data_IF_020663664148
#
_entry.id   IF_020663664148
#
_cell.length_a   1.000
_cell.length_b   1.000
_cell.length_c   1.000
_cell.angle_alpha   90.00
_cell.angle_beta   90.00
_cell.angle_gamma   90.00
#
_symmetry.space_group_name_H-M   'P 1'
#
loop_
_entity.id
_entity.type
_entity.pdbx_description
1 polymer ?
#
# COMPACT_ATOMS: atom_id res chain seq x y z
N UNK A 1 10.39 -0.68 -9.36
CA UNK A 1 9.65 -0.53 -7.75
C UNK A 1 8.09 -0.37 -7.41
N UNK A 2 7.91 0.64 -8.81
CA UNK A 2 6.30 1.00 -8.71
C UNK A 2 4.95 0.24 -8.95
N UNK A 3 5.96 -1.48 -9.31
CA UNK A 3 5.30 -2.48 -9.68
C UNK A 3 4.18 -2.89 -8.87
N UNK A 4 4.28 -2.73 -6.93
CA UNK A 4 4.24 -3.97 -6.18
C UNK A 4 2.41 -3.58 -6.42
N UNK A 5 1.79 -4.34 -6.59
CA UNK A 5 0.38 -3.79 -6.30
C UNK A 5 0.53 -3.86 -4.95
N UNK A 6 0.79 -3.81 -3.93
CA UNK A 6 0.95 -3.57 -1.95
C UNK A 6 1.04 -1.80 -2.25
N UNK A 7 1.91 -1.08 -2.84
CA UNK A 7 2.70 -0.08 -3.25
C UNK A 7 1.19 0.83 -3.79
N UNK A 8 0.94 0.29 -4.83
CA UNK A 8 -0.40 1.18 -5.65
C UNK A 8 -1.29 1.38 -4.85
N UNK A 9 -1.43 0.07 -3.52
CA UNK A 9 -2.87 0.36 -2.43
C UNK A 9 -2.39 1.56 -2.01
N UNK A 10 -1.35 1.86 -1.52
CA UNK A 10 -0.78 2.63 -0.43
C UNK A 10 -0.95 4.02 -1.10
N UNK A 11 -0.60 4.30 -2.48
CA UNK A 11 -0.89 4.90 -3.38
C UNK A 11 -2.43 5.73 -3.04
N UNK A 12 -3.16 4.33 -3.42
CA UNK A 12 -4.74 5.35 -3.23
C UNK A 12 -5.26 5.72 -1.79
N UNK A 13 -4.22 4.94 -0.60
CA UNK A 13 -4.94 5.82 0.78
C UNK A 13 -4.28 6.44 0.98
N UNK A 14 -2.37 7.24 0.37
CA UNK A 14 -2.61 8.58 0.53
C UNK A 14 -3.51 9.57 -0.17
N UNK A 15 -4.08 9.66 -1.50
CA UNK A 15 -4.71 9.95 -2.34
C UNK A 15 -6.20 10.17 -1.50
N UNK A 16 -6.50 9.11 -0.91
CA UNK A 16 -7.96 9.35 -0.20
C UNK A 16 -8.03 9.86 1.51
N UNK A 17 -6.64 9.96 1.72
CA UNK A 17 -6.60 10.68 3.13
C UNK A 17 -6.18 11.77 2.73
N UNK A 18 -5.71 12.73 1.77
CA UNK A 18 -6.05 14.03 1.14
C UNK A 18 -7.46 14.66 0.50
N UNK A 19 -7.88 13.67 0.39
CA UNK A 19 -9.64 14.13 0.39
C UNK A 19 -10.30 14.10 1.86
N UNK A 20 -9.61 13.09 2.69
CA UNK A 20 -10.65 12.81 4.01
C UNK A 20 -9.89 14.06 4.77
N UNK A 21 -8.65 14.83 4.33
CA UNK A 21 -7.95 15.84 5.12
C UNK A 21 -9.12 17.04 4.92
N UNK A 22 -8.81 16.84 3.47
CA UNK A 22 -9.74 18.48 2.74
C UNK A 22 -11.27 18.29 3.19
N UNK A 23 -11.80 17.46 3.35
CA UNK A 23 -13.21 17.42 4.13
C UNK A 23 -13.29 17.21 5.24
N UNK A 24 -12.37 17.00 6.31
CA UNK A 24 -12.07 17.39 7.48
C UNK A 24 -13.00 16.04 8.42
N UNK A 25 -12.63 14.95 7.66
CA UNK A 25 -13.18 13.97 8.08
C UNK A 25 -12.05 13.26 9.23
N UNK A 26 -12.25 13.53 10.55
CA UNK A 26 -11.65 13.14 11.68
C UNK A 26 -12.77 11.71 12.52
N UNK A 27 -11.47 11.04 12.97
CA UNK A 27 -11.84 9.91 14.20
C UNK A 27 -11.50 9.65 15.49
N UNK A 28 -12.08 9.63 16.40
CA UNK A 28 -11.49 9.18 17.63
C UNK A 28 -9.96 8.05 17.53
N UNK A 29 -8.79 8.28 17.84
CA UNK A 29 -7.98 7.57 18.10
C UNK A 29 -8.44 5.95 18.30
N UNK A 30 -8.18 4.70 18.14
CA UNK A 30 -8.45 3.91 18.55
C UNK A 30 -7.59 3.29 19.31
N UNK A 31 -7.69 2.90 20.13
CA UNK A 31 -6.92 2.45 21.93
C UNK A 31 -5.49 1.35 21.51
N UNK A 32 -5.87 0.77 19.61
CA UNK A 32 -5.11 -0.35 19.25
C UNK A 32 -4.02 0.34 18.81
N UNK A 33 -4.16 1.78 17.99
CA UNK A 33 -3.35 2.24 17.52
C UNK A 33 -1.99 1.78 17.40
N UNK A 34 -1.29 2.22 18.42
CA UNK A 34 -0.22 1.97 19.43
C UNK A 34 0.48 0.71 18.90
N UNK A 35 -0.47 -0.19 19.40
CA UNK A 35 0.22 -1.63 19.28
C UNK A 35 0.21 -1.87 17.78
N UNK A 36 -0.67 -1.05 17.00
CA UNK A 36 -0.65 -1.82 15.34
C UNK A 36 0.70 -0.83 15.03
N UNK A 37 1.01 0.15 15.33
CA UNK A 37 2.05 1.09 14.66
C UNK A 37 3.44 0.10 14.98
N UNK A 38 3.67 -0.25 16.54
CA UNK A 38 4.91 -0.75 16.50
C UNK A 38 5.06 -1.98 15.98
N UNK A 39 4.20 -2.85 15.45
CA UNK A 39 4.25 -4.34 15.18
C UNK A 39 4.74 -3.97 13.55
N UNK A 40 4.00 -2.75 13.18
CA UNK A 40 4.81 -2.30 11.57
C UNK A 40 6.26 -1.73 11.45
N UNK A 41 6.43 -1.54 12.36
CA UNK A 41 8.09 -0.74 12.90
C UNK A 41 8.68 -1.76 12.53
N UNK A 42 8.32 -2.86 13.59
CA UNK A 42 9.27 -4.14 14.11
C UNK A 42 9.69 -5.07 12.91
N UNK A 43 8.44 -5.14 11.75
CA UNK A 43 7.89 -5.98 10.62
C UNK A 43 9.32 -4.81 9.83
N UNK A 44 9.45 -3.46 9.93
CA UNK A 44 10.26 -2.92 8.94
C UNK A 44 11.67 -3.24 9.37
N UNK A 45 12.14 -2.97 10.55
CA UNK A 45 13.16 -3.50 11.10
C UNK A 45 13.85 -4.73 10.76
N UNK A 46 13.23 -6.13 10.96
CA UNK A 46 12.82 -6.96 10.79
C UNK A 46 13.70 -7.38 9.40
N UNK A 47 12.87 -6.25 8.21
CA UNK A 47 13.21 -6.40 6.83
C UNK A 47 14.25 -5.84 6.18
N UNK A 48 14.21 -4.73 6.94
CA UNK A 48 16.01 -3.83 6.88
C UNK A 48 17.42 -4.62 7.38
N UNK A 49 17.01 -5.37 8.26
CA UNK A 49 18.32 -6.33 8.66
C UNK A 49 18.31 -7.18 7.89
N UNK A 50 17.44 -8.21 7.35
CA UNK A 50 17.39 -9.46 6.52
C UNK A 50 18.06 -8.51 5.34
N UNK A 51 18.02 -7.49 4.85
CA UNK A 51 18.18 -6.63 3.71
C UNK A 51 19.78 -6.93 3.42
N UNK A 52 20.39 -6.17 5.36
CA UNK A 52 21.58 -5.87 5.25
C UNK A 52 22.57 -7.10 5.17
N UNK A 53 22.21 -8.14 5.57
CA UNK A 53 22.38 -9.59 5.44
C UNK A 53 22.59 -10.21 4.13
N UNK A 54 21.72 -9.90 3.69
CA UNK A 54 22.06 -10.48 1.96
C UNK A 54 22.99 -9.67 1.27
N UNK A 55 23.14 -8.59 1.50
CA UNK A 55 24.31 -7.54 1.11
C UNK A 55 25.71 -7.77 1.06
N UNK A 56 25.60 -8.17 2.83
CA UNK A 56 26.64 -8.68 3.09
C UNK A 56 27.24 -9.85 2.41
N UNK A 57 26.19 -11.01 2.67
CA UNK A 57 26.60 -12.14 1.76
C UNK A 57 26.65 -12.20 -0.10
N UNK A 58 26.37 -10.90 -0.44
CA UNK A 58 26.81 -11.13 -1.57
C UNK A 58 28.41 -10.47 -1.63
N UNK A 59 28.56 -9.47 -1.08
CA UNK A 59 29.89 -8.79 -1.12
C UNK A 59 31.38 -9.59 -0.42
N UNK A 60 31.09 -11.07 0.13
CA UNK A 60 31.53 -12.29 0.27
C UNK A 60 31.41 -13.05 -0.32
N UNK A 61 30.66 -13.29 -1.13
CA UNK A 61 30.30 -14.29 -2.52
C UNK A 61 31.05 -14.37 -3.56
N UNK A 62 31.86 -15.06 -3.69
CA UNK A 62 32.77 -15.32 -5.26
C UNK A 62 32.36 -15.56 -6.14
N UNK A 63 31.30 -16.50 -6.40
CA UNK A 63 30.78 -17.52 -7.26
C UNK A 63 29.47 -16.96 -7.77
N UNK A 64 29.81 -16.55 -9.21
CA UNK A 64 29.01 -16.26 -9.92
C UNK A 64 27.94 -16.02 -10.33
N UNK A 65 27.31 -17.92 -10.33
CA UNK A 65 25.76 -18.28 -10.18
C UNK A 65 25.12 -18.01 -8.96
N UNK A 66 26.02 -17.93 -7.94
CA UNK A 66 25.45 -17.89 -6.67
C UNK A 66 24.98 -16.07 -6.40
N UNK A 67 25.89 -15.30 -6.85
CA UNK A 67 25.77 -13.77 -6.51
C UNK A 67 24.85 -13.70 -7.41
N UNK A 68 24.34 -13.73 -8.64
CA UNK A 68 23.49 -13.70 -9.60
C UNK A 68 21.66 -13.71 -9.04
N UNK A 69 21.72 -15.05 -8.54
CA UNK A 69 20.41 -15.39 -7.12
C UNK A 69 20.55 -15.07 -6.44
N UNK A 70 21.59 -14.29 -5.49
CA UNK A 70 21.52 -13.35 -3.96
C UNK A 70 20.87 -12.07 -4.76
N UNK A 71 21.54 -11.38 -5.73
CA UNK A 71 21.07 -9.92 -6.35
C UNK A 71 19.71 -10.26 -6.70
N UNK A 72 18.53 -10.82 -7.08
CA UNK A 72 17.63 -10.98 -7.26
C UNK A 72 16.56 -11.54 -6.57
N UNK A 73 17.41 -11.56 -5.17
CA UNK A 73 16.82 -12.08 -3.75
C UNK A 73 16.82 -10.56 -2.58
N UNK A 74 17.81 -10.03 -3.08
CA UNK A 74 18.37 -8.45 -2.57
C UNK A 74 17.15 -7.69 -3.54
N UNK A 75 17.15 -7.42 -4.54
CA UNK A 75 15.86 -7.01 -5.33
C UNK A 75 14.65 -7.08 -4.99
N UNK A 76 14.23 -8.46 -4.63
CA UNK A 76 12.73 -8.69 -3.67
C UNK A 76 12.58 -8.06 -2.41
N UNK A 77 13.65 -8.35 -1.70
CA UNK A 77 13.79 -7.65 -0.52
C UNK A 77 13.79 -6.32 -0.50
N UNK A 78 14.24 -5.49 -1.03
CA UNK A 78 14.03 -4.25 -1.40
C UNK A 78 12.72 -3.80 -1.42
N UNK A 79 12.09 -4.61 -2.36
CA UNK A 79 11.01 -3.96 -2.30
C UNK A 79 9.70 -4.27 -1.35
N UNK A 80 9.87 -5.64 -0.51
CA UNK A 80 9.64 -5.34 0.76
C UNK A 80 9.72 -4.23 1.82
N UNK A 81 11.09 -3.97 1.73
CA UNK A 81 11.47 -2.80 2.57
C UNK A 81 10.67 -1.36 2.24
N UNK A 82 10.47 -1.18 1.08
CA UNK A 82 10.02 -0.06 0.35
C UNK A 82 8.77 -0.10 0.62
N UNK A 83 7.96 -1.42 0.66
CA UNK A 83 6.43 -1.62 1.33
C UNK A 83 6.18 -1.18 2.00
N UNK A 84 6.84 -2.29 3.45
CA UNK A 84 6.82 -1.69 5.05
C UNK A 84 7.09 -0.36 5.43
N UNK A 85 8.31 0.58 4.22
CA UNK A 85 8.56 1.48 4.78
C UNK A 85 7.14 2.38 4.80
N UNK A 86 6.23 2.76 3.73
CA UNK A 86 5.25 3.39 2.90
C UNK A 86 3.89 3.13 4.06
N UNK A 87 3.83 1.61 4.76
CA UNK A 87 2.64 1.30 5.13
C UNK A 87 2.83 2.14 6.81
N UNK A 88 4.07 2.05 7.04
CA UNK A 88 4.41 2.59 8.59
C UNK A 88 4.09 4.34 8.29
N UNK A 89 4.71 4.94 7.07
CA UNK A 89 4.65 6.54 6.70
C UNK A 89 3.27 6.46 6.72
N UNK A 90 2.42 5.71 5.95
CA UNK A 90 0.68 5.83 5.84
C UNK A 90 -0.22 5.96 7.33
N UNK A 91 0.54 4.88 7.61
CA UNK A 91 0.10 4.30 8.70
C UNK A 91 -0.04 5.85 10.57
N UNK A 92 1.00 6.05 10.41
CA UNK A 92 1.12 7.25 11.14
C UNK A 92 0.58 8.66 10.70
N UNK A 93 0.20 8.98 9.51
CA UNK A 93 -0.73 10.20 8.64
C UNK A 93 -2.18 9.68 8.79
N UNK A 94 -2.27 8.41 9.23
CA UNK A 94 -4.17 8.19 9.41
C UNK A 94 -4.03 7.98 10.35
N UNK A 95 -3.76 8.25 11.56
CA UNK A 95 -3.65 8.38 12.88
C UNK A 95 -4.96 8.45 13.32
N UNK A 96 -5.61 9.59 13.10
CA UNK A 96 -6.38 10.44 13.86
C UNK A 96 -7.78 10.59 12.28
N UNK A 97 -7.40 9.88 11.08
CA UNK A 97 -8.30 10.29 10.07
C UNK A 97 -9.51 9.17 9.73
N UNK A 98 -10.26 9.20 9.27
CA UNK A 98 -11.59 8.20 8.64
C UNK A 98 -11.18 8.49 6.79
N UNK A 99 -11.21 7.02 6.69
CA UNK A 99 -10.80 6.92 5.36
C UNK A 99 -12.28 6.54 4.29
N UNK A 100 -12.86 5.79 5.69
CA UNK A 100 -14.38 5.02 4.61
C UNK A 100 -15.29 6.33 4.43
N UNK A 101 -15.29 7.28 4.99
CA UNK A 101 -16.62 8.26 4.76
C UNK A 101 -16.20 8.98 3.35
N UNK A 102 -14.87 9.34 3.01
CA UNK A 102 -14.49 9.98 1.74
C UNK A 102 -14.49 8.96 0.65
N UNK A 103 -13.80 7.35 1.16
CA UNK A 103 -14.24 6.71 0.15
C UNK A 103 -15.77 5.99 -0.41
N UNK A 104 -16.48 5.94 0.25
CA UNK A 104 -17.55 5.71 0.23
C UNK A 104 -18.98 6.82 -0.25
N UNK A 105 -18.67 8.00 -0.15
CA UNK A 105 -19.65 9.16 -0.53
C UNK A 105 -19.17 10.34 -1.16
N UNK A 106 -17.62 10.51 -0.81
CA UNK A 106 -17.39 11.99 -1.48
C UNK A 106 -16.06 12.09 -2.44
N UNK A 107 -15.98 10.42 -3.17
CA UNK A 107 -15.03 10.19 -4.11
C UNK A 107 -15.75 9.70 -5.08
N UNK A 108 -15.98 10.34 -6.21
CA UNK A 108 -16.58 9.54 -7.23
C UNK A 108 -16.36 8.27 -7.65
N UNK A 109 -16.81 7.16 -7.76
CA UNK A 109 -16.39 5.77 -8.02
C UNK A 109 -16.20 5.99 -9.50
N UNK A 110 -16.45 6.34 -10.20
CA UNK A 110 -15.54 6.24 -11.65
C UNK A 110 -14.32 6.87 -11.90
N UNK A 111 -14.03 8.15 -10.97
CA UNK A 111 -12.52 7.74 -11.04
C UNK A 111 -11.90 7.36 -10.30
N UNK A 112 -12.36 6.31 -9.22
CA UNK A 112 -11.29 5.00 -8.50
C UNK A 112 -11.32 3.91 -9.77
N UNK A 113 -12.66 3.76 -10.36
CA UNK A 113 -12.51 2.79 -11.52
C UNK A 113 -10.98 3.27 -12.91
N UNK A 114 -11.05 4.32 -12.77
CA UNK A 114 -10.27 5.00 -14.21
C UNK A 114 -8.75 4.78 -12.95
N UNK A 115 -8.66 5.59 -11.49
CA UNK A 115 -7.55 4.77 -10.94
C UNK A 115 -6.95 3.62 -11.40
N UNK A 116 -7.86 2.41 -10.63
CA UNK A 116 -7.37 1.33 -10.63
C UNK A 116 -7.31 0.86 -12.48
N UNK A 117 -7.80 1.22 -13.12
CA UNK A 117 -7.44 1.19 -14.80
C UNK A 117 -5.72 1.61 -15.31
N UNK A 118 -5.65 2.84 -14.43
CA UNK A 118 -4.25 3.48 -14.64
C UNK A 118 -3.25 2.67 -14.07
N UNK A 119 -3.36 2.05 -13.20
CA UNK A 119 -2.35 1.68 -12.20
C UNK A 119 -2.56 -0.11 -12.53
N UNK A 120 -3.40 -0.20 -13.44
CA UNK A 120 -3.09 -1.76 -13.77
C UNK A 120 -3.83 -2.38 -12.32
N UNK A 121 -4.45 -2.39 -11.13
CA UNK A 121 -5.03 -2.46 -9.79
C UNK A 121 -6.27 -3.25 -10.21
N UNK A 122 -6.86 -4.29 -10.13
CA UNK A 122 -8.23 -4.85 -9.42
C UNK A 122 -8.85 -4.21 -8.90
N UNK A 123 -10.43 -3.83 -9.09
CA UNK A 123 -11.10 -2.55 -8.12
C UNK A 123 -11.17 -3.57 -7.10
N UNK A 124 -11.26 -5.07 -7.15
CA UNK A 124 -12.08 -5.83 -6.45
C UNK A 124 -10.48 -5.95 -4.63
N UNK A 125 -9.36 -4.91 -4.82
CA UNK A 125 -8.80 -4.32 -3.78
C UNK A 125 -8.95 -3.10 -3.10
N UNK A 126 -9.56 -2.20 -3.83
CA UNK A 126 -9.67 -0.74 -3.41
C UNK A 126 -11.73 -0.89 -2.75
N UNK A 127 -11.92 -1.64 -3.34
CA UNK A 127 -13.50 -1.77 -3.28
C UNK A 127 -14.17 -2.94 -2.32
N UNK A 128 -15.29 -3.05 -1.26
CA UNK A 128 -15.11 -4.22 -0.82
C UNK A 128 -16.75 -4.54 -2.11
N UNK A 129 -16.73 -6.18 -1.83
CA UNK A 129 -18.09 -6.40 -2.69
C UNK A 129 -19.07 -5.34 -2.79
N UNK A 130 -19.90 -5.08 -0.98
CA UNK A 130 -20.98 -4.57 -0.70
C UNK A 130 -20.92 -2.80 -1.43
N UNK A 131 -19.10 -2.20 -1.53
CA UNK A 131 -19.37 -1.20 -2.14
C UNK A 131 -19.09 -1.04 -3.95
N UNK A 132 -18.85 -2.49 -4.31
CA UNK A 132 -19.07 -2.43 -5.86
C UNK A 132 -20.31 -2.79 -6.19
N UNK A 133 -20.93 -3.69 -5.32
CA UNK A 133 -22.63 -3.66 -5.49
C UNK A 133 -23.56 -2.17 -5.30
N UNK A 134 -22.80 -1.39 -4.38
CA UNK A 134 -23.55 0.10 -3.98
C UNK A 134 -23.00 0.81 -5.87
N UNK A 135 -22.15 0.91 -5.95
CA UNK A 135 -21.06 2.06 -7.39
C UNK A 135 -21.36 0.75 -8.67
N UNK A 136 -22.28 -0.17 -8.70
CA UNK A 136 -22.40 -0.95 -10.16
C UNK A 136 -22.65 0.05 -11.31
N UNK A 137 -23.33 0.83 -11.08
CA UNK A 137 -23.86 1.88 -11.85
C UNK A 137 -22.62 2.74 -12.78
N UNK A 138 -21.25 2.67 -11.83
CA UNK A 138 -20.25 3.37 -12.32
C UNK A 138 -19.38 2.45 -12.93
N UNK A 139 -18.77 1.14 -12.52
CA UNK A 139 -18.33 0.20 -12.34
C UNK A 139 -18.29 -0.34 -13.74
N UNK A 140 -19.56 -0.54 -14.27
CA UNK A 140 -20.32 -1.25 -15.52
C UNK A 140 -19.52 -0.72 -16.68
N UNK A 141 -18.77 -2.06 -17.20
CA UNK A 141 -17.91 -1.03 -18.91
C UNK A 141 -19.40 -0.50 -19.39
N UNK A 142 -19.57 0.94 -20.30
CA UNK A 142 -20.16 0.93 -21.04
C UNK A 142 -20.51 0.12 -22.72
N UNK A 143 -21.44 -0.84 -22.41
CA UNK A 143 -21.70 -1.57 -23.85
C UNK A 143 -22.20 -0.59 -24.85
N UNK A 144 -21.69 0.09 -25.60
CA UNK A 144 -21.50 0.76 -26.55
C UNK A 144 -20.30 0.93 -27.60
#
# INVERSE_FOLDING_TARGET
PRDSEKLKKLSFQEVNLKVAKKLNHKRKIPSSYERGLLRKQERLEKRKKKLKELEIKLASEKNPKKRKKLKERIKKQEVKVTEAYYEVKLHEELKDWNLNTSKNSYIDPRLVKEFCEKENIDITKIYSKSLREKFSWALKEDNT
#
